data_IF_126448642115
#
_entry.id   IF_126448642115
#
_cell.length_a   1.000
_cell.length_b   1.000
_cell.length_c   1.000
_cell.angle_alpha   90.00
_cell.angle_beta   90.00
_cell.angle_gamma   90.00
#
_symmetry.space_group_name_H-M   'P 1'
#
loop_
_entity.id
_entity.type
_entity.pdbx_description
1 polymer ?
#
# COMPACT_ATOMS: atom_id res chain seq x y z
N UNK A 1 -67.91 12.44 -20.89
CA UNK A 1 -68.12 11.23 -19.73
C UNK A 1 -66.82 10.27 -20.15
N UNK A 2 -65.52 11.19 -19.49
CA UNK A 2 -64.31 10.13 -19.12
C UNK A 2 -63.16 10.32 -18.20
N UNK A 3 -63.78 11.31 -17.43
CA UNK A 3 -62.69 11.69 -15.74
C UNK A 3 -63.23 10.11 -14.97
N UNK A 4 -63.78 9.22 -15.17
CA UNK A 4 -64.19 7.79 -14.13
C UNK A 4 -63.61 7.09 -14.79
N UNK A 5 -63.22 6.53 -16.09
CA UNK A 5 -62.43 5.57 -16.30
C UNK A 5 -61.08 5.66 -16.00
N UNK A 6 -60.09 6.50 -15.97
CA UNK A 6 -58.93 7.14 -15.50
C UNK A 6 -58.53 7.11 -14.29
N UNK A 7 -59.81 6.88 -13.34
CA UNK A 7 -59.21 6.49 -11.55
C UNK A 7 -59.48 5.09 -11.25
N UNK A 8 -60.31 4.47 -12.07
CA UNK A 8 -60.84 2.68 -12.05
C UNK A 8 -59.50 2.24 -12.50
N UNK A 9 -58.53 2.73 -12.90
CA UNK A 9 -57.43 2.34 -14.37
C UNK A 9 -56.44 2.57 -12.50
N UNK A 10 -56.60 3.85 -12.06
CA UNK A 10 -55.20 4.22 -11.29
C UNK A 10 -55.46 2.89 -10.49
N UNK A 11 -56.49 2.85 -9.83
CA UNK A 11 -57.07 1.73 -8.93
C UNK A 11 -57.02 0.36 -8.99
N UNK A 12 -56.72 -0.27 -10.12
CA UNK A 12 -56.67 -1.29 -10.55
C UNK A 12 -55.04 -1.64 -10.87
N UNK A 13 -54.20 -0.64 -11.20
CA UNK A 13 -52.32 -1.32 -11.17
C UNK A 13 -52.39 -1.30 -10.33
N UNK A 14 -52.78 -0.05 -9.25
CA UNK A 14 -52.07 -0.13 -7.78
C UNK A 14 -52.43 -2.02 -6.75
N UNK A 15 -53.80 -2.51 -7.52
CA UNK A 15 -53.89 -3.89 -6.88
C UNK A 15 -53.64 -4.87 -7.41
N UNK A 16 -53.07 -4.30 -8.89
CA UNK A 16 -52.15 -5.37 -9.29
C UNK A 16 -50.26 -5.44 -8.69
N UNK A 17 -50.01 -4.77 -8.57
CA UNK A 17 -48.65 -4.03 -7.83
C UNK A 17 -48.47 -4.88 -6.65
N UNK A 18 -49.70 -4.35 -6.04
CA UNK A 18 -49.96 -5.25 -4.14
C UNK A 18 -50.07 -7.19 -4.40
N UNK A 19 -50.35 -7.68 -5.19
CA UNK A 19 -50.69 -8.42 -5.50
C UNK A 19 -49.25 -9.57 -6.27
N UNK A 20 -48.87 -8.89 -6.83
CA UNK A 20 -47.73 -9.21 -7.59
C UNK A 20 -46.30 -9.26 -5.71
N UNK A 21 -46.50 -8.23 -4.91
CA UNK A 21 -45.53 -8.13 -3.78
C UNK A 21 -45.77 -9.42 -2.99
N UNK A 22 -47.71 -9.22 -3.16
CA UNK A 22 -47.23 -10.41 -1.81
C UNK A 22 -47.20 -11.87 -2.06
N UNK A 23 -47.18 -11.98 -3.87
CA UNK A 23 -46.68 -13.36 -4.02
C UNK A 23 -45.20 -13.90 -3.74
N UNK A 24 -44.27 -12.91 -3.57
CA UNK A 24 -42.76 -12.68 -3.70
C UNK A 24 -42.47 -13.11 -2.07
N UNK A 25 -43.07 -13.02 -0.70
CA UNK A 25 -42.77 -13.67 0.01
C UNK A 25 -43.27 -14.63 0.63
N UNK A 26 -43.10 -15.76 -0.05
CA UNK A 26 -43.57 -17.31 -0.02
C UNK A 26 -42.75 -18.47 -0.47
N UNK A 27 -41.40 -17.89 -0.71
CA UNK A 27 -40.19 -18.87 -0.78
C UNK A 27 -39.28 -19.14 0.03
N UNK A 28 -39.57 -18.74 1.99
CA UNK A 28 -38.27 -18.81 2.33
C UNK A 28 -38.97 -19.79 3.28
N UNK A 29 -38.58 -20.85 3.09
CA UNK A 29 -38.29 -22.48 3.70
C UNK A 29 -37.85 -23.07 2.53
N UNK A 30 -36.70 -23.42 2.05
CA UNK A 30 -36.25 -24.96 1.78
C UNK A 30 -35.12 -25.28 3.03
N UNK A 31 -35.16 -26.72 3.12
CA UNK A 31 -34.19 -27.06 4.41
C UNK A 31 -33.05 -26.98 3.34
N UNK A 32 -31.65 -26.60 3.27
CA UNK A 32 -30.77 -27.29 2.72
C UNK A 32 -29.85 -28.03 3.44
N UNK A 33 -29.59 -29.35 2.82
CA UNK A 33 -28.80 -30.46 3.51
C UNK A 33 -27.79 -29.85 3.76
N UNK A 34 -27.34 -30.71 5.24
CA UNK A 34 -25.89 -30.20 5.87
C UNK A 34 -24.67 -30.81 5.07
N UNK A 35 -24.14 -29.69 4.12
CA UNK A 35 -22.69 -30.35 3.68
C UNK A 35 -21.84 -30.83 4.48
N UNK A 36 -21.46 -32.56 4.01
CA UNK A 36 -20.84 -33.03 4.72
C UNK A 36 -19.80 -32.83 4.54
N UNK A 37 -18.67 -32.05 5.15
CA UNK A 37 -17.53 -31.70 5.59
C UNK A 37 -16.63 -32.30 4.89
N UNK A 38 -16.37 -32.23 3.58
CA UNK A 38 -15.32 -33.33 3.06
C UNK A 38 -13.95 -32.54 3.98
N UNK A 39 -13.00 -33.43 4.65
CA UNK A 39 -11.83 -33.08 5.19
C UNK A 39 -10.74 -32.56 4.45
N UNK A 40 -10.36 -31.52 4.22
CA UNK A 40 -9.56 -31.32 3.58
C UNK A 40 -7.88 -31.97 3.81
N UNK A 41 -7.31 -32.29 3.07
CA UNK A 41 -5.96 -32.94 3.14
C UNK A 41 -4.73 -32.12 3.74
N UNK A 42 -4.91 -32.46 4.95
CA UNK A 42 -4.23 -31.75 6.38
C UNK A 42 -2.18 -32.25 5.80
N UNK A 43 -1.99 -32.04 4.60
CA UNK A 43 -0.30 -32.22 4.03
C UNK A 43 -0.10 -30.68 3.08
N UNK A 44 1.27 -29.88 3.77
CA UNK A 44 1.12 -28.75 3.23
C UNK A 44 2.30 -29.36 2.00
N UNK A 45 2.02 -28.64 0.85
CA UNK A 45 2.97 -28.70 -0.14
C UNK A 45 4.50 -28.67 0.23
N UNK A 46 4.85 -30.02 -0.26
CA UNK A 46 6.73 -30.24 0.16
C UNK A 46 7.47 -29.49 -1.22
N UNK A 47 6.34 -29.52 -2.41
CA UNK A 47 7.10 -29.11 -3.46
C UNK A 47 6.90 -27.72 -3.77
N UNK A 48 8.46 -26.59 -3.49
CA UNK A 48 7.88 -25.02 -3.92
C UNK A 48 7.07 -25.31 -5.25
N UNK A 49 6.36 -24.00 -5.04
CA UNK A 49 5.47 -24.03 -6.59
C UNK A 49 6.67 -23.78 -7.92
N UNK A 50 6.08 -24.23 -8.94
CA UNK A 50 7.25 -24.14 -10.13
C UNK A 50 7.36 -22.41 -10.46
N UNK A 51 8.40 -22.16 -10.79
CA UNK A 51 8.80 -21.08 -10.88
C UNK A 51 8.40 -20.40 -12.15
N UNK A 52 7.77 -19.60 -11.82
CA UNK A 52 6.54 -19.07 -12.67
C UNK A 52 6.92 -17.94 -13.52
N UNK A 53 7.36 -18.33 -14.94
CA UNK A 53 7.66 -17.91 -16.25
C UNK A 53 6.81 -17.55 -16.94
N UNK A 54 6.68 -16.20 -16.96
CA UNK A 54 5.13 -16.04 -17.23
C UNK A 54 4.91 -14.21 -16.67
N UNK A 55 3.75 -13.28 -17.84
CA UNK A 55 3.41 -11.99 -17.95
C UNK A 55 2.17 -11.95 -16.79
N UNK A 56 2.37 -11.26 -15.28
CA UNK A 56 1.64 -11.31 -14.47
C UNK A 56 0.92 -9.85 -15.66
N UNK A 57 -0.57 -9.84 -15.71
CA UNK A 57 -1.27 -8.57 -15.73
C UNK A 57 -2.08 -7.82 -14.68
N UNK A 58 -1.65 -7.13 -14.40
CA UNK A 58 -2.73 -5.94 -13.58
C UNK A 58 -3.20 -4.91 -14.09
N UNK A 59 -4.92 -4.82 -13.82
CA UNK A 59 -5.77 -3.57 -14.03
C UNK A 59 -5.80 -2.50 -13.15
N UNK A 60 -5.32 -1.33 -13.29
CA UNK A 60 -4.70 -0.56 -12.06
C UNK A 60 -5.70 0.80 -13.20
N UNK A 61 -5.60 2.36 -12.37
CA UNK A 61 -5.67 3.48 -12.77
C UNK A 61 -4.37 3.96 -13.17
N UNK A 62 -4.45 5.22 -14.32
CA UNK A 62 -3.09 5.73 -15.07
C UNK A 62 -2.52 6.24 -13.79
N UNK A 63 -1.40 6.28 -14.22
CA UNK A 63 -0.68 6.87 -13.61
C UNK A 63 -0.26 8.35 -14.17
N UNK A 64 -0.69 9.49 -12.82
CA UNK A 64 0.00 10.60 -12.83
C UNK A 64 1.79 11.13 -12.96
N UNK A 65 2.33 9.75 -12.43
CA UNK A 65 3.82 10.44 -11.77
C UNK A 65 4.33 9.36 -11.59
N UNK A 66 5.54 9.16 -11.59
CA UNK A 66 6.59 8.31 -10.88
C UNK A 66 7.56 8.64 -10.00
N UNK A 67 7.82 10.23 -9.93
CA UNK A 67 8.35 10.23 -8.69
C UNK A 67 7.76 9.82 -7.05
N UNK A 68 8.22 9.53 -6.57
CA UNK A 68 8.05 9.16 -5.12
C UNK A 68 8.15 10.63 -4.29
N UNK A 69 8.58 11.27 -4.28
CA UNK A 69 8.30 12.61 -3.47
C UNK A 69 6.86 13.34 -3.78
N UNK A 70 6.25 12.94 -4.89
CA UNK A 70 5.36 13.67 -5.36
C UNK A 70 3.64 12.59 -5.70
N UNK A 71 3.62 11.30 -5.58
CA UNK A 71 2.78 10.16 -5.54
C UNK A 71 1.92 10.60 -4.66
N UNK A 72 0.58 10.58 -5.86
CA UNK A 72 -0.81 10.81 -4.84
C UNK A 72 -1.79 9.68 -4.94
N UNK A 73 -1.41 8.31 -5.39
CA UNK A 73 -2.37 7.59 -5.35
C UNK A 73 -1.83 6.32 -5.64
N UNK A 74 -2.63 4.88 -4.95
CA UNK A 74 -2.12 3.76 -4.77
C UNK A 74 -1.72 3.08 -5.94
N UNK A 75 -2.10 3.11 -7.04
CA UNK A 75 -1.45 2.64 -8.33
C UNK A 75 0.06 3.30 -8.98
N UNK A 76 0.48 4.24 -8.42
CA UNK A 76 2.17 4.98 -8.20
C UNK A 76 2.90 4.53 -7.23
N UNK A 77 2.25 4.39 -6.07
CA UNK A 77 2.64 3.44 -5.29
C UNK A 77 2.63 1.82 -5.33
N UNK A 78 2.08 1.45 -6.05
CA UNK A 78 2.19 -0.08 -6.30
C UNK A 78 3.54 0.01 -7.11
N UNK A 79 3.15 0.98 -8.26
CA UNK A 79 4.59 1.11 -9.28
C UNK A 79 5.90 1.32 -8.43
N UNK A 80 6.13 2.19 -7.65
CA UNK A 80 7.24 2.70 -7.21
C UNK A 80 7.47 1.60 -6.28
N UNK A 81 7.13 1.08 -5.14
CA UNK A 81 7.16 -0.28 -4.89
C UNK A 81 7.71 -1.36 -5.49
N UNK A 82 7.93 -1.58 -6.92
CA UNK A 82 8.71 -2.43 -7.29
C UNK A 82 9.95 -1.48 -8.27
N UNK A 83 10.18 -0.40 -8.63
CA UNK A 83 11.00 0.55 -9.35
C UNK A 83 11.78 0.67 -7.68
N UNK A 84 11.75 1.05 -6.90
CA UNK A 84 12.55 1.97 -5.91
C UNK A 84 12.09 1.06 -4.26
N UNK A 85 13.00 1.00 -3.65
CA UNK A 85 13.35 0.55 -2.26
C UNK A 85 13.29 1.58 -1.25
N UNK A 86 13.26 1.10 0.09
CA UNK A 86 13.42 2.02 1.61
C UNK A 86 14.32 2.05 2.23
N UNK A 87 14.88 2.42 3.30
CA UNK A 87 16.11 2.37 4.10
C UNK A 87 15.51 1.09 5.06
N UNK A 88 14.31 1.18 5.43
CA UNK A 88 13.16 0.00 6.36
C UNK A 88 11.93 0.33 5.82
N UNK A 89 11.53 -0.68 6.37
CA UNK A 89 10.07 -0.90 6.02
C UNK A 89 9.07 -1.10 7.46
N UNK A 90 7.53 -1.44 7.34
CA UNK A 90 6.84 -1.46 8.24
C UNK A 90 6.77 -3.15 7.75
N UNK A 91 6.17 -3.82 8.77
CA UNK A 91 5.61 -5.43 8.61
C UNK A 91 4.59 -4.95 8.51
N UNK A 92 3.32 -6.17 8.22
CA UNK A 92 1.96 -6.16 8.75
C UNK A 92 1.86 -6.26 9.98
N UNK A 93 3.14 -6.98 10.87
CA UNK A 93 2.92 -6.72 12.23
C UNK A 93 3.23 -5.29 12.87
N UNK A 94 3.11 -4.53 12.30
CA UNK A 94 3.41 -3.00 12.96
C UNK A 94 4.77 -3.19 13.48
N UNK A 95 6.08 -3.89 12.86
CA UNK A 95 7.39 -3.95 13.55
C UNK A 95 8.42 -2.97 12.16
N UNK A 96 9.04 -2.80 12.92
CA UNK A 96 10.54 -1.75 11.98
C UNK A 96 11.27 -3.08 11.23
N UNK A 97 11.19 -3.54 9.83
CA UNK A 97 12.18 -4.12 9.14
C UNK A 97 13.36 -3.76 8.47
N UNK A 98 14.49 -4.48 8.17
CA UNK A 98 15.29 -4.02 7.37
C UNK A 98 15.08 -4.04 5.82
N UNK A 99 15.56 -2.98 4.73
CA UNK A 99 15.36 -2.94 3.58
C UNK A 99 16.59 -2.40 2.76
N UNK A 100 17.50 -1.53 2.40
CA UNK A 100 18.30 -0.91 2.28
C UNK A 100 19.20 -0.94 3.71
N UNK A 101 19.01 -0.29 4.67
CA UNK A 101 19.39 -0.56 5.48
C UNK A 101 19.52 -1.57 6.50
N UNK A 102 20.52 -2.69 6.69
CA UNK A 102 20.56 -3.96 7.47
C UNK A 102 20.22 -3.60 8.70
N UNK A 103 20.97 -2.27 9.30
CA UNK A 103 21.02 -2.48 10.72
C UNK A 103 20.47 -0.78 11.11
N UNK A 104 20.55 -0.67 12.25
CA UNK A 104 20.84 0.70 13.01
C UNK A 104 20.47 0.89 14.72
N UNK A 105 21.14 1.91 14.90
CA UNK A 105 21.20 2.09 16.17
C UNK A 105 20.52 4.22 16.83
N UNK A 106 19.47 3.66 17.90
CA UNK A 106 19.45 5.17 18.16
C UNK A 106 20.34 6.06 19.42
N UNK A 107 20.78 6.84 19.26
CA UNK A 107 21.03 7.51 20.60
C UNK A 107 20.36 7.02 21.87
N UNK A 108 20.82 6.99 23.23
CA UNK A 108 19.93 7.34 24.45
C UNK A 108 19.15 8.48 24.47
N UNK A 109 19.12 9.59 24.00
CA UNK A 109 18.29 10.79 23.73
C UNK A 109 17.76 10.70 22.50
N UNK A 110 17.05 9.83 21.88
CA UNK A 110 16.72 9.67 20.18
C UNK A 110 17.20 10.84 19.64
N UNK A 111 18.12 11.51 19.71
CA UNK A 111 18.54 12.52 18.53
C UNK A 111 19.10 12.07 17.17
N UNK A 112 20.01 10.73 17.34
CA UNK A 112 20.72 10.64 16.90
C UNK A 112 20.20 9.16 16.25
N UNK A 113 20.10 8.90 15.01
CA UNK A 113 19.93 7.40 14.06
C UNK A 113 20.87 7.10 13.55
N UNK A 114 21.94 5.99 13.32
CA UNK A 114 23.17 5.68 12.55
C UNK A 114 22.47 4.10 11.54
N UNK A 115 22.18 4.15 10.58
CA UNK A 115 22.25 3.62 9.46
C UNK A 115 22.99 2.39 8.78
N UNK A 116 23.23 1.50 9.07
CA UNK A 116 24.13 0.48 8.39
C UNK A 116 23.45 -0.05 6.84
N UNK A 117 24.51 0.50 5.76
CA UNK A 117 23.72 0.43 4.28
C UNK A 117 23.69 -0.93 4.25
N UNK A 118 23.14 -1.97 3.47
CA UNK A 118 23.28 -3.04 2.37
C UNK A 118 24.50 -2.96 1.23
N UNK A 119 25.01 -4.21 1.21
CA UNK A 119 26.77 -3.70 0.48
C UNK A 119 26.13 -4.78 -0.62
N UNK A 120 26.54 -4.36 -1.79
CA UNK A 120 26.68 -4.85 -3.27
C UNK A 120 25.28 -4.36 -3.99
N UNK A 121 24.46 -3.52 -3.73
CA UNK A 121 23.38 -3.25 -4.46
C UNK A 121 23.46 -1.78 -5.45
N UNK A 122 22.69 -2.26 -6.54
CA UNK A 122 23.17 -1.29 -7.61
C UNK A 122 21.90 -0.83 -8.37
N UNK A 123 21.87 0.63 -8.85
CA UNK A 123 20.84 1.09 -9.30
C UNK A 123 20.40 0.34 -10.59
N UNK A 124 19.21 0.42 -11.25
CA UNK A 124 19.02 -0.18 -12.98
C UNK A 124 19.83 0.16 -13.61
N UNK A 125 20.68 1.16 -13.77
CA UNK A 125 21.91 1.48 -14.69
C UNK A 125 22.94 1.48 -14.43
N UNK A 126 23.03 0.40 -13.31
CA UNK A 126 24.92 -0.24 -12.68
C UNK A 126 25.47 0.40 -11.85
N UNK A 127 24.67 1.84 -11.58
CA UNK A 127 25.73 2.60 -10.59
C UNK A 127 25.77 1.73 -9.19
N UNK A 128 27.34 2.22 -8.77
CA UNK A 128 26.39 1.69 -6.96
C UNK A 128 25.57 2.33 -6.01
N UNK A 129 24.61 1.84 -5.00
CA UNK A 129 24.12 2.36 -4.30
C UNK A 129 24.93 2.64 -2.66
N UNK A 130 25.58 3.81 -1.80
CA UNK A 130 26.07 4.06 -1.51
C UNK A 130 25.46 5.46 -0.49
N UNK A 131 25.81 5.62 0.86
CA UNK A 131 25.46 6.59 1.72
C UNK A 131 25.19 7.96 1.20
N UNK A 132 25.87 8.49 0.13
CA UNK A 132 25.61 9.42 -0.87
C UNK A 132 24.45 9.80 -1.17
N UNK A 133 24.06 8.86 -1.91
CA UNK A 133 22.56 8.32 -2.85
C UNK A 133 21.58 8.82 -1.26
N UNK A 134 21.92 8.51 -0.35
CA UNK A 134 20.60 8.47 0.71
C UNK A 134 20.64 10.06 1.72
N UNK A 135 22.01 10.42 1.39
CA UNK A 135 22.15 12.13 1.76
C UNK A 135 21.44 12.47 0.75
N UNK A 136 21.73 12.90 -0.61
CA UNK A 136 20.92 13.56 -1.36
C UNK A 136 19.55 13.32 -1.47
N UNK A 137 18.97 11.85 -1.41
CA UNK A 137 17.46 11.84 -1.15
C UNK A 137 16.46 12.63 -0.21
N UNK A 138 17.59 12.80 0.87
CA UNK A 138 16.80 13.30 2.08
C UNK A 138 16.96 14.85 1.83
N UNK A 139 18.03 15.20 1.38
CA UNK A 139 18.29 16.83 0.97
C UNK A 139 17.52 16.86 0.07
N UNK A 140 17.31 16.63 -0.67
CA UNK A 140 15.96 17.00 -1.87
C UNK A 140 14.66 16.99 -1.22
N UNK A 141 14.38 15.75 -0.35
CA UNK A 141 12.93 15.85 -0.04
C UNK A 141 12.66 16.76 1.49
N UNK A 142 13.68 17.44 2.14
CA UNK A 142 13.38 18.13 3.09
C UNK A 142 13.61 20.01 2.81
N UNK A 143 14.12 19.98 1.41
CA UNK A 143 14.53 21.10 0.41
C UNK A 143 12.95 22.24 0.87
N UNK A 144 12.97 23.23 1.63
CA UNK A 144 11.81 24.13 2.14
C UNK A 144 10.86 24.51 0.48
N UNK A 145 11.99 24.96 -0.60
CA UNK A 145 11.85 25.20 -2.04
C UNK A 145 11.37 24.28 -2.84
N UNK A 146 11.32 22.81 -2.62
CA UNK A 146 10.99 21.91 -3.60
C UNK A 146 9.40 22.10 -3.96
N UNK A 147 8.64 22.55 -3.07
CA UNK A 147 7.35 21.71 -3.47
C UNK A 147 6.66 20.78 -3.09
N UNK A 148 7.76 19.88 -2.42
CA UNK A 148 6.87 18.13 -2.19
C UNK A 148 5.45 18.44 -1.18
N UNK A 149 4.66 17.64 -1.25
CA UNK A 149 3.50 18.07 -0.37
C UNK A 149 3.93 17.35 1.19
N UNK A 150 5.04 16.74 1.19
CA UNK A 150 6.13 16.05 2.10
C UNK A 150 7.33 16.51 2.59
N UNK A 151 7.07 17.56 2.47
CA UNK A 151 8.70 18.12 2.54
C UNK A 151 8.86 18.88 4.06
N UNK A 152 8.01 19.20 4.75
CA UNK A 152 7.24 19.24 6.38
C UNK A 152 7.36 18.01 6.72
N UNK A 153 7.36 17.00 6.34
CA UNK A 153 8.01 15.47 7.31
C UNK A 153 9.47 15.32 7.55
N UNK A 154 10.00 15.98 6.66
CA UNK A 154 11.24 15.95 7.21
C UNK A 154 12.20 17.16 8.12
N UNK A 155 11.57 18.00 8.71
CA UNK A 155 11.96 19.75 9.01
C UNK A 155 12.29 19.03 10.59
N UNK A 156 12.39 18.28 10.73
CA UNK A 156 13.00 17.46 12.46
C UNK A 156 14.27 17.21 11.96
N UNK A 157 14.93 16.81 10.42
CA UNK A 157 16.25 16.42 10.40
C UNK A 157 16.89 17.90 10.75
N UNK A 158 18.18 17.85 10.99
CA UNK A 158 18.75 18.60 11.59
C UNK A 158 20.07 18.53 10.13
N UNK A 159 20.45 17.03 10.23
CA UNK A 159 22.02 16.90 9.19
C UNK A 159 21.65 15.40 8.78
N UNK A 160 22.08 14.97 7.51
CA UNK A 160 22.19 13.42 7.20
C UNK A 160 23.65 13.86 6.65
N UNK A 161 24.55 12.97 6.99
CA UNK A 161 26.01 12.55 6.65
C UNK A 161 26.52 11.47 6.43
N UNK A 162 26.93 10.99 5.49
CA UNK A 162 27.52 9.62 4.74
C UNK A 162 28.93 9.90 5.72
N UNK A 163 28.84 8.36 6.91
CA UNK A 163 29.68 8.78 8.02
C UNK A 163 30.56 7.36 7.49
N UNK A 164 30.42 7.04 6.45
CA UNK A 164 31.38 5.44 5.35
C UNK A 164 30.30 5.25 4.51
N UNK A 165 31.44 4.36 3.49
CA UNK A 165 30.14 4.52 2.11
C UNK A 165 28.93 3.66 2.22
N UNK A 166 28.92 2.91 3.23
CA UNK A 166 27.94 2.67 3.74
C UNK A 166 27.24 2.78 5.34
N UNK A 167 27.55 3.67 5.45
CA UNK A 167 27.06 4.29 6.75
C UNK A 167 26.66 5.84 6.61
N UNK A 168 25.28 6.06 6.88
CA UNK A 168 24.61 7.27 6.94
C UNK A 168 24.03 7.68 8.57
N UNK A 169 24.68 8.62 8.94
CA UNK A 169 23.79 9.15 10.40
C UNK A 169 22.59 10.52 9.90
N UNK A 170 21.80 10.27 11.08
CA UNK A 170 21.10 11.37 10.81
C UNK A 170 20.94 12.00 12.02
N UNK A 171 21.00 13.31 12.03
CA UNK A 171 20.73 13.99 13.83
C UNK A 171 19.37 14.96 13.84
N UNK A 172 18.73 14.54 14.19
CA UNK A 172 17.24 15.10 15.00
C UNK A 172 17.55 16.70 15.49
N UNK A 173 16.76 17.64 15.29
CA UNK A 173 16.82 19.03 16.43
C UNK A 173 15.80 18.49 17.45
N UNK A 174 14.86 17.57 17.85
CA UNK A 174 14.26 17.04 19.12
C UNK A 174 13.63 15.22 18.75
N UNK A 175 13.45 14.45 19.93
CA UNK A 175 12.87 13.18 19.79
C UNK A 175 11.88 13.15 18.84
N UNK A 176 11.43 12.05 18.51
CA UNK A 176 10.15 12.02 17.59
C UNK A 176 10.24 10.33 17.67
N UNK A 177 9.38 10.31 18.51
CA UNK A 177 9.27 8.52 19.01
C UNK A 177 7.84 8.44 17.78
#
# INVERSE_FOLDING_TARGET
MNARFHENRRWMTIALVLLVISALILQGCKAEATPTATQAPTALPTEAPPAYNGTLRVAMQPLVQTDPATLSSDPEVFVANHVYDYLVDVTAGNTIAPRLAKSWKASADGLQYVFTLASGVTFHDGSPFTAKDVVWTFDRLRNPDSGFPTANLYTNIANIQATGDLEVTFTLTQPNP
#
